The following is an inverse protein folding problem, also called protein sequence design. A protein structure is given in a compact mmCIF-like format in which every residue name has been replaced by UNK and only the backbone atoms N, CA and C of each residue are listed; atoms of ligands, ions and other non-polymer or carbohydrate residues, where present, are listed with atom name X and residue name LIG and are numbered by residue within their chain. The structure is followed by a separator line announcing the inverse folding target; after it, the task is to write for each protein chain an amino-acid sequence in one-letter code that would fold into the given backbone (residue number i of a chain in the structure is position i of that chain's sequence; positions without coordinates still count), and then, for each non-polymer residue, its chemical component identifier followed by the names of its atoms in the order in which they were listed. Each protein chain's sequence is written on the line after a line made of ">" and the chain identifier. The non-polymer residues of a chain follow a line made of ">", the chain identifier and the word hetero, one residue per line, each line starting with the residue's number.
data_IF_268979394545
#
_entry.id   IF_268979394545
#
_cell.length_a   1.000
_cell.length_b   1.000
_cell.length_c   1.000
_cell.angle_alpha   90.00
_cell.angle_beta   90.00
_cell.angle_gamma   90.00
#
_symmetry.space_group_name_H-M   'P 1'
#
loop_
_entity.id
_entity.type
_entity.pdbx_description
1 polymer ?
#
# COMPACT_ATOMS: atom_id res chain seq x y z
N UNK A 1 57.50 1.89 28.11
CA UNK A 1 57.07 1.96 26.44
C UNK A 1 55.82 1.51 26.97
N UNK A 2 55.03 2.98 26.01
CA UNK A 2 53.16 3.02 26.09
C UNK A 2 52.71 2.43 24.67
N UNK A 3 52.10 1.97 24.27
CA UNK A 3 50.92 1.49 23.37
C UNK A 3 49.91 2.59 22.95
N UNK A 4 50.18 3.47 22.43
CA UNK A 4 49.34 4.01 21.72
C UNK A 4 48.13 3.64 21.25
N UNK A 5 46.80 2.86 21.23
CA UNK A 5 45.93 2.62 20.58
C UNK A 5 45.21 3.08 19.39
N UNK A 6 45.10 3.62 18.40
CA UNK A 6 44.66 4.35 17.47
C UNK A 6 43.28 3.97 17.31
N UNK A 7 42.20 4.35 17.47
CA UNK A 7 40.79 3.49 17.13
C UNK A 7 40.57 4.78 16.12
N UNK A 8 40.85 3.51 14.31
CA UNK A 8 39.97 4.07 13.43
C UNK A 8 38.67 4.21 13.36
N UNK A 9 38.13 5.34 13.67
CA UNK A 9 36.61 5.31 13.28
C UNK A 9 36.43 5.34 11.72
N UNK A 10 35.45 4.16 11.51
CA UNK A 10 35.22 3.58 10.32
C UNK A 10 33.90 4.81 9.78
N UNK A 11 33.99 6.23 9.55
CA UNK A 11 32.67 6.61 9.01
C UNK A 11 32.35 5.92 7.73
N UNK A 12 30.91 5.40 8.47
CA UNK A 12 30.02 4.74 7.12
C UNK A 12 29.39 5.28 6.00
N UNK A 13 29.43 5.50 4.92
CA UNK A 13 29.08 6.06 3.89
C UNK A 13 27.78 6.88 4.17
N UNK A 14 27.49 7.72 4.77
CA UNK A 14 26.47 8.71 4.86
C UNK A 14 25.49 8.80 3.59
N UNK A 15 24.87 7.38 3.24
CA UNK A 15 23.49 7.68 1.69
C UNK A 15 22.68 8.62 2.69
N UNK A 16 22.81 10.22 1.51
CA UNK A 16 21.73 10.96 1.25
C UNK A 16 20.48 10.20 1.39
N UNK A 17 19.27 10.11 2.08
CA UNK A 17 17.90 9.58 1.71
C UNK A 17 17.06 10.76 0.70
N UNK A 18 17.23 10.26 -0.56
CA UNK A 18 16.56 10.98 -1.46
C UNK A 18 14.86 10.94 -1.00
N UNK A 19 14.08 12.11 -0.59
CA UNK A 19 13.27 12.64 -0.06
C UNK A 19 12.79 12.32 -1.47
N UNK A 20 11.68 11.07 -1.50
CA UNK A 20 10.83 10.82 -2.07
C UNK A 20 9.16 11.07 -1.89
N UNK A 21 8.52 12.27 -2.65
CA UNK A 21 7.35 12.32 -2.35
C UNK A 21 6.61 10.98 -2.97
N UNK A 22 5.68 10.12 -2.36
CA UNK A 22 4.73 9.99 -2.89
C UNK A 22 3.53 10.44 -2.77
N UNK A 23 2.40 10.82 -3.71
CA UNK A 23 1.47 11.40 -3.88
C UNK A 23 -0.07 10.66 -3.36
N UNK A 24 -0.42 11.04 -2.39
CA UNK A 24 -1.83 10.46 -1.65
C UNK A 24 -1.68 9.13 -0.85
N UNK A 25 -0.64 8.58 -0.03
CA UNK A 25 0.12 7.46 0.13
C UNK A 25 -1.19 6.52 1.00
N UNK A 26 -2.49 7.67 1.46
CA UNK A 26 -3.49 6.88 1.99
C UNK A 26 -4.62 6.89 1.46
N UNK A 27 -4.52 7.56 0.34
CA UNK A 27 -5.86 7.56 -1.31
C UNK A 27 -6.78 8.56 -0.12
N UNK A 28 -6.90 9.57 0.52
CA UNK A 28 -7.88 10.66 1.16
C UNK A 28 -7.82 11.80 -0.18
N UNK A 29 -7.34 11.61 -1.15
CA UNK A 29 -8.06 12.08 -2.52
C UNK A 29 -7.96 11.34 -3.64
N UNK A 30 -9.52 11.63 -4.20
CA UNK A 30 -10.68 12.84 -3.97
C UNK A 30 -10.97 11.85 -2.47
N UNK A 31 -11.67 13.10 -1.84
CA UNK A 31 -12.43 13.10 -0.82
C UNK A 31 -13.74 12.38 -1.04
N UNK A 32 -14.67 11.26 -0.45
CA UNK A 32 -15.24 10.18 -0.25
C UNK A 32 -16.80 11.34 -0.21
N UNK A 33 -17.62 11.83 0.02
CA UNK A 33 -18.68 12.20 0.36
C UNK A 33 -19.49 11.27 0.42
N UNK A 34 -20.00 10.96 1.67
CA UNK A 34 -21.24 9.34 1.91
C UNK A 34 -22.98 10.53 1.89
N UNK A 35 -23.80 9.43 1.86
CA UNK A 35 -25.15 10.46 1.79
C UNK A 35 -25.24 10.07 3.18
N UNK A 36 -24.83 9.59 4.05
CA UNK A 36 -24.79 9.18 6.06
C UNK A 36 -23.30 9.19 6.23
N UNK A 37 -22.59 9.95 6.73
CA UNK A 37 -21.46 10.18 7.43
C UNK A 37 -20.99 8.73 8.33
N UNK A 38 -22.45 8.22 9.02
CA UNK A 38 -21.90 6.86 9.89
C UNK A 38 -21.75 5.69 8.97
N UNK A 39 -22.23 5.40 7.85
CA UNK A 39 -22.39 4.42 7.47
C UNK A 39 -21.15 4.16 6.06
N UNK A 40 -20.59 5.41 5.64
CA UNK A 40 -19.66 5.29 4.86
C UNK A 40 -20.18 5.02 3.46
N UNK A 41 -19.34 4.97 2.87
CA UNK A 41 -19.84 4.70 0.94
C UNK A 41 -18.39 4.06 0.26
N UNK A 42 -18.72 3.37 -1.04
CA UNK A 42 -17.55 3.23 -2.11
C UNK A 42 -17.89 3.80 -3.25
N UNK A 43 -16.94 3.75 -4.08
CA UNK A 43 -16.85 4.48 -5.21
C UNK A 43 -15.37 4.06 -6.14
N UNK A 44 -16.12 3.98 -7.21
CA UNK A 44 -14.93 3.30 -8.67
C UNK A 44 -14.95 4.55 -9.24
N UNK A 45 -13.49 4.88 -9.66
CA UNK A 45 -13.33 6.37 -10.34
C UNK A 45 -11.82 5.64 -11.52
N UNK A 46 -12.43 6.39 -12.31
CA UNK A 46 -11.11 6.37 -13.43
C UNK A 46 -9.56 6.89 -12.34
N UNK A 47 -8.63 6.12 -12.76
CA UNK A 47 -7.19 6.37 -11.96
C UNK A 47 -6.82 7.59 -12.43
N UNK A 48 -7.22 8.52 -13.43
CA UNK A 48 -7.20 10.14 -13.82
C UNK A 48 -7.72 10.83 -12.48
N UNK A 49 -8.79 10.24 -11.63
CA UNK A 49 -9.37 10.88 -10.78
C UNK A 49 -8.33 11.08 -9.35
N UNK A 50 -7.75 9.82 -9.22
CA UNK A 50 -6.74 9.37 -7.72
C UNK A 50 -5.21 10.30 -7.80
N UNK A 51 -5.25 11.24 -7.38
CA UNK A 51 -3.81 11.89 -7.54
C UNK A 51 -2.45 10.60 -7.69
N UNK A 52 -1.73 10.77 -7.80
CA UNK A 52 -0.41 10.12 -7.57
C UNK A 52 -0.65 8.72 -8.36
N UNK A 53 -1.47 7.74 -8.27
CA UNK A 53 -2.00 6.39 -8.44
C UNK A 53 -2.24 5.91 -10.10
N UNK A 54 -1.74 4.58 -10.79
CA UNK A 54 -2.11 4.23 -11.87
C UNK A 54 -2.66 2.74 -12.01
N UNK A 55 -3.18 2.31 -12.42
CA UNK A 55 -3.48 0.72 -12.36
C UNK A 55 -3.50 0.16 -13.51
N UNK A 56 -3.29 -1.28 -13.39
CA UNK A 56 -3.39 -2.07 -14.62
C UNK A 56 -4.94 -2.16 -14.96
N UNK A 57 -6.09 -1.76 -14.25
CA UNK A 57 -7.12 -2.36 -14.11
C UNK A 57 -7.99 -2.10 -15.83
N UNK A 58 -8.57 -3.05 -16.60
CA UNK A 58 -9.18 -2.85 -17.52
C UNK A 58 -9.94 -1.78 -17.48
N UNK A 59 -10.14 -1.05 -18.79
CA UNK A 59 -11.29 -0.36 -19.10
C UNK A 59 -12.96 -0.24 -18.89
N UNK A 60 -13.64 0.22 -17.80
CA UNK A 60 -14.68 -0.50 -17.69
C UNK A 60 -15.44 0.95 -16.97
N UNK A 61 -16.87 0.89 -17.25
CA UNK A 61 -17.76 1.49 -16.26
C UNK A 61 -17.83 1.24 -14.93
N UNK A 62 -17.29 2.26 -14.23
CA UNK A 62 -17.55 2.17 -12.35
C UNK A 62 -19.13 2.32 -12.18
N UNK A 63 -19.24 1.60 -10.82
CA UNK A 63 -19.91 1.60 -9.59
C UNK A 63 -20.14 2.23 -8.26
N UNK A 64 -20.56 2.61 -7.57
CA UNK A 64 -20.51 2.89 -6.43
C UNK A 64 -21.95 3.52 -5.63
N UNK A 65 -21.84 4.43 -4.77
CA UNK A 65 -23.09 4.94 -3.88
C UNK A 65 -22.54 5.88 -3.03
N UNK A 66 -21.11 6.79 -3.13
CA UNK A 66 -20.88 7.85 -2.40
C UNK A 66 -21.73 8.55 -3.20
N UNK A 67 -21.79 9.76 -2.54
CA UNK A 67 -22.98 11.32 -3.43
C UNK A 67 -21.84 12.08 -4.04
N UNK A 68 -20.61 12.48 -3.60
CA UNK A 68 -19.23 12.47 -4.63
C UNK A 68 -18.03 11.48 -4.22
N UNK A 69 -16.78 11.90 -5.01
CA UNK A 69 -17.28 11.91 -6.77
C UNK A 69 -18.15 11.07 -7.08
N UNK A 70 -19.10 11.43 -8.45
CA UNK A 70 -20.00 10.40 -8.90
C UNK A 70 -18.85 9.21 -9.37
N UNK A 71 -19.30 8.25 -10.08
CA UNK A 71 -18.26 6.97 -10.37
C UNK A 71 -18.34 7.45 -12.31
N UNK A 72 -17.00 6.70 -12.68
CA UNK A 72 -16.77 7.43 -13.98
C UNK A 72 -16.35 5.88 -15.00
N UNK A 73 -16.42 5.71 -16.12
CA UNK A 73 -15.49 5.00 -16.67
C UNK A 73 -14.19 5.30 -17.17
N UNK A 74 -13.76 4.43 -17.19
CA UNK A 74 -11.37 4.10 -17.27
C UNK A 74 -11.33 2.60 -16.97
N UNK A 75 -9.86 3.05 -16.45
CA UNK A 75 -9.14 2.00 -15.60
C UNK A 75 -9.52 2.26 -14.07
N UNK A 76 -10.37 1.45 -12.96
CA UNK A 76 -10.49 1.65 -12.39
C UNK A 76 -10.01 1.72 -11.14
N UNK A 77 -9.62 2.37 -9.92
CA UNK A 77 -9.59 2.29 -8.36
C UNK A 77 -10.96 2.45 -7.52
N UNK A 78 -11.08 1.55 -7.47
CA UNK A 78 -12.27 1.25 -5.89
C UNK A 78 -11.75 2.02 -4.43
N UNK A 79 -12.30 3.13 -4.26
CA UNK A 79 -12.07 4.09 -3.21
C UNK A 79 -13.48 3.49 -2.60
N UNK A 80 -12.90 2.99 -0.54
CA UNK A 80 -14.05 3.17 0.07
C UNK A 80 -13.90 4.26 1.35
N UNK A 81 -15.26 5.03 1.32
CA UNK A 81 -15.15 5.83 2.73
C UNK A 81 -14.95 4.98 4.41
N UNK A 82 -14.63 5.45 4.97
CA UNK A 82 -14.28 4.59 6.63
C UNK A 82 -15.58 4.49 6.60
N UNK A 83 -15.72 3.32 7.58
CA UNK A 83 -17.18 2.88 8.12
C UNK A 83 -17.77 2.15 7.21
N UNK A 84 -17.72 2.23 5.55
CA UNK A 84 -18.05 1.60 4.69
C UNK A 84 -18.58 -0.22 5.51
N UNK A 85 -19.52 -0.77 5.32
CA UNK A 85 -19.68 -2.35 5.99
C UNK A 85 -19.21 -1.94 7.07
N UNK A 86 -19.16 -1.43 8.05
CA UNK A 86 -18.25 -0.97 8.86
C UNK A 86 -16.99 -1.22 9.49
N UNK A 87 -16.48 -1.02 8.26
CA UNK A 87 -14.53 -0.94 8.21
C UNK A 87 -14.40 0.03 8.41
N UNK A 88 -14.04 -0.07 9.52
CA UNK A 88 -13.02 1.77 10.00
C UNK A 88 -11.78 2.03 9.01
N UNK A 89 -11.42 2.83 8.17
CA UNK A 89 -10.18 3.08 7.48
C UNK A 89 -9.41 2.77 8.19
N UNK A 90 -7.57 2.47 7.94
CA UNK A 90 -6.61 1.87 8.74
C UNK A 90 -6.07 3.78 9.07
N UNK A 91 -6.00 4.60 8.44
CA UNK A 91 -5.88 5.97 8.88
C UNK A 91 -6.94 6.86 7.77
N UNK A 92 -7.28 7.99 8.14
CA UNK A 92 -7.60 9.23 7.28
C UNK A 92 -9.21 8.57 7.28
N UNK A 93 -10.01 9.47 6.22
CA UNK A 93 -11.21 8.71 5.52
C UNK A 93 -11.57 7.90 4.81
N UNK A 94 -10.57 7.73 4.04
CA UNK A 94 -10.60 6.76 2.91
C UNK A 94 -9.56 5.27 2.88
N UNK A 95 -9.71 4.70 2.05
CA UNK A 95 -8.82 3.33 1.87
C UNK A 95 -9.20 3.20 0.71
N UNK A 96 -8.20 2.24 -0.10
CA UNK A 96 -8.12 1.91 -1.95
C UNK A 96 -8.72 0.03 -1.64
N UNK A 97 -9.30 -0.60 -2.70
CA UNK A 97 -9.80 -1.72 -2.73
C UNK A 97 -8.88 -2.17 -3.66
N UNK A 98 -7.72 -3.08 -3.45
CA UNK A 98 -6.77 -3.60 -4.71
C UNK A 98 -7.34 -3.91 -6.06
N UNK A 99 -8.52 -4.36 -6.27
CA UNK A 99 -9.09 -5.09 -6.88
C UNK A 99 -10.78 -4.76 -7.25
N UNK A 100 -10.82 -3.59 -7.80
CA UNK A 100 -12.10 -3.02 -7.82
C UNK A 100 -13.03 -3.91 -8.78
N UNK A 101 -12.94 -4.65 -9.98
CA UNK A 101 -13.93 -5.80 -10.81
C UNK A 101 -12.94 -6.32 -11.60
N UNK A 102 -11.78 -6.07 -11.62
CA UNK A 102 -10.44 -7.21 -11.89
C UNK A 102 -9.67 -7.22 -11.37
N UNK A 103 -8.57 -8.01 -11.11
CA UNK A 103 -7.62 -8.68 -10.46
C UNK A 103 -6.26 -7.27 -11.44
N UNK A 104 -6.03 -6.74 -10.65
CA UNK A 104 -4.75 -5.38 -10.76
C UNK A 104 -4.01 -4.90 -10.38
N UNK A 105 -3.11 -4.17 -10.28
CA UNK A 105 -1.97 -3.87 -9.79
C UNK A 105 -1.97 -2.38 -9.50
N UNK A 106 -2.60 -1.51 -8.84
CA UNK A 106 -2.29 -0.05 -8.54
C UNK A 106 -0.86 0.11 -8.07
N UNK A 107 0.17 1.39 -8.46
CA UNK A 107 1.42 1.65 -8.60
C UNK A 107 1.51 3.32 -8.66
N UNK A 108 2.79 3.12 -8.27
CA UNK A 108 3.34 4.94 -8.40
C UNK A 108 4.64 5.14 -9.30
N UNK A 109 4.82 5.21 -9.97
CA UNK A 109 6.62 5.21 -10.73
C UNK A 109 7.14 6.31 -9.78
N UNK A 110 8.52 5.69 -9.60
CA UNK A 110 9.41 6.81 -8.50
C UNK A 110 10.83 6.40 -9.16
N UNK A 111 12.11 7.06 -8.78
CA UNK A 111 13.06 7.39 -9.73
C UNK A 111 13.67 6.64 -8.15
N UNK A 112 14.38 5.24 -8.63
CA UNK A 112 15.11 4.63 -7.92
C UNK A 112 16.65 5.04 -8.43
N UNK A 113 17.79 4.86 -7.41
CA UNK A 113 19.28 4.66 -7.49
C UNK A 113 19.73 3.16 -7.40
N UNK A 114 20.53 2.05 -7.69
CA UNK A 114 20.76 1.57 -7.97
C UNK A 114 21.52 0.99 -6.42
N UNK A 115 21.85 0.14 -5.58
CA UNK A 115 21.74 -0.06 -4.08
C UNK A 115 21.54 0.70 -3.43
N UNK A 116 20.87 1.33 -3.37
CA UNK A 116 20.33 2.40 -2.52
C UNK A 116 18.92 0.91 -1.41
N UNK A 117 19.55 1.52 -0.33
CA UNK A 117 18.32 0.43 0.58
C UNK A 117 16.63 1.55 0.34
N UNK A 118 15.58 0.68 0.32
CA UNK A 118 14.52 1.15 0.55
C UNK A 118 13.74 0.23 2.00
N UNK A 119 13.37 0.97 2.53
CA UNK A 119 12.10 0.96 3.24
C UNK A 119 10.95 1.06 3.13
N UNK A 120 10.04 -0.21 3.15
CA UNK A 120 8.62 0.27 2.87
C UNK A 120 7.79 0.02 3.95
N UNK A 121 6.44 0.27 4.21
CA UNK A 121 5.05 0.00 4.96
C UNK A 121 4.46 -0.42 3.90
N UNK A 122 3.05 -0.95 4.45
CA UNK A 122 1.71 -0.55 3.80
C UNK A 122 0.86 -1.59 4.90
N UNK A 123 -0.64 -1.45 5.01
CA UNK A 123 -1.26 -2.00 5.96
C UNK A 123 -1.98 -2.70 4.70
N UNK A 124 -2.70 -3.79 5.52
CA UNK A 124 -3.83 -5.02 4.37
C UNK A 124 -4.24 -5.37 5.06
N UNK A 125 -5.37 -5.76 4.69
CA UNK A 125 -6.91 -6.26 5.24
C UNK A 125 -7.52 -6.98 3.90
N UNK A 126 -7.94 -8.55 4.25
CA UNK A 126 -8.88 -9.06 3.37
C UNK A 126 -10.25 -8.69 3.82
N UNK A 127 -10.99 -8.75 2.58
CA UNK A 127 -12.23 -8.21 2.67
C UNK A 127 -13.26 -9.20 3.45
N UNK A 128 -13.69 -10.47 2.44
CA UNK A 128 -14.86 -11.36 2.79
C UNK A 128 -14.34 -12.51 4.33
N UNK A 129 -13.35 -13.07 4.37
CA UNK A 129 -13.40 -14.26 5.04
C UNK A 129 -12.18 -14.11 6.60
N UNK A 130 -13.25 -14.51 7.31
CA UNK A 130 -11.90 -14.60 8.90
C UNK A 130 -10.95 -15.64 8.73
N UNK A 131 -11.21 -16.27 7.65
CA UNK A 131 -10.48 -17.66 7.58
C UNK A 131 -9.60 -18.06 6.11
N UNK A 132 -10.23 -17.39 5.03
CA UNK A 132 -9.26 -17.85 3.71
C UNK A 132 -8.94 -15.88 4.22
N UNK A 133 -7.59 -15.93 3.08
CA UNK A 133 -6.74 -14.84 3.11
C UNK A 133 -6.70 -14.34 1.52
N UNK A 134 -6.95 -12.99 1.69
CA UNK A 134 -6.74 -12.27 0.03
C UNK A 134 -5.28 -11.90 0.27
N UNK A 135 -4.50 -11.86 -0.48
CA UNK A 135 -3.17 -11.95 -0.78
C UNK A 135 -2.76 -11.06 -1.92
N UNK A 136 -1.66 -10.31 -1.55
CA UNK A 136 -1.13 -8.98 -2.21
C UNK A 136 0.58 -9.02 -2.54
N UNK A 137 0.75 -8.94 -3.75
CA UNK A 137 2.36 -8.57 -3.87
C UNK A 137 2.74 -7.08 -3.76
N UNK A 138 3.63 -7.01 -3.37
CA UNK A 138 4.51 -5.49 -3.04
C UNK A 138 5.64 -5.72 -4.01
N UNK A 139 5.97 -5.04 -5.52
CA UNK A 139 6.45 -5.11 -6.18
C UNK A 139 7.46 -3.90 -6.20
N UNK A 140 8.36 -3.76 -6.66
CA UNK A 140 9.49 -2.39 -6.95
C UNK A 140 10.41 -3.10 -8.67
N UNK A 141 9.81 -2.10 -9.42
CA UNK A 141 11.08 -2.36 -10.73
C UNK A 141 9.92 -3.60 -11.18
N UNK A 142 10.96 -4.11 -12.24
CA UNK A 142 10.56 -5.49 -13.23
C UNK A 142 10.52 -6.89 -12.75
N UNK A 143 11.28 -6.79 -11.44
CA UNK A 143 11.91 -7.56 -10.48
C UNK A 143 10.63 -8.61 -9.87
N UNK A 144 11.30 -9.86 -9.58
CA UNK A 144 10.36 -10.75 -8.43
C UNK A 144 9.55 -10.11 -7.27
N UNK A 145 8.20 -10.22 -6.91
CA UNK A 145 8.00 -9.80 -5.86
C UNK A 145 8.48 -9.16 -4.42
N UNK A 146 8.55 -8.15 -4.21
CA UNK A 146 10.08 -7.59 -2.70
C UNK A 146 9.08 -9.04 -1.53
N UNK A 147 7.66 -8.88 -1.68
CA UNK A 147 7.18 -9.78 -0.12
C UNK A 147 5.71 -10.05 -0.57
N UNK A 148 5.14 -11.11 -0.41
CA UNK A 148 4.15 -12.03 -0.83
C UNK A 148 2.94 -12.27 0.58
N UNK A 149 2.17 -11.33 0.71
CA UNK A 149 1.22 -11.28 2.14
C UNK A 149 0.02 -11.65 2.28
N UNK A 150 -1.03 -12.39 2.98
CA UNK A 150 -1.64 -12.75 3.00
C UNK A 150 -2.32 -12.54 4.68
N UNK A 151 -3.95 -12.07 4.35
CA UNK A 151 -4.85 -11.13 5.66
C UNK A 151 -5.97 -11.36 5.61
N UNK A 152 -6.60 -12.22 6.54
CA UNK A 152 -8.48 -11.95 6.59
C UNK A 152 -9.03 -10.76 6.99
N UNK A 153 -10.37 -10.99 6.83
CA UNK A 153 -10.76 -9.86 7.95
C UNK A 153 -11.10 -9.02 9.18
N UNK A 154 -10.54 -9.98 9.67
CA UNK A 154 -10.43 -9.98 11.36
C UNK A 154 -8.86 -9.97 11.60
N UNK A 155 -7.76 -9.72 10.86
CA UNK A 155 -6.31 -9.33 11.09
C UNK A 155 -5.58 -10.88 11.15
N UNK A 156 -5.96 -12.09 10.89
CA UNK A 156 -5.16 -13.48 11.17
C UNK A 156 -4.59 -13.40 9.78
N UNK A 157 -2.75 -13.29 9.35
CA UNK A 157 -2.02 -13.50 8.64
C UNK A 157 -1.35 -14.65 8.61
N UNK A 158 -0.40 -14.77 7.48
CA UNK A 158 0.16 -15.87 6.54
C UNK A 158 1.74 -14.92 6.85
N UNK A 159 2.74 -16.08 7.31
CA UNK A 159 4.06 -15.67 7.14
C UNK A 159 4.29 -15.35 5.70
N UNK A 160 4.50 -13.90 6.19
CA UNK A 160 5.07 -12.98 4.78
C UNK A 160 6.40 -13.71 4.28
N UNK A 161 6.08 -13.87 2.94
CA UNK A 161 7.09 -14.40 1.89
C UNK A 161 7.89 -13.12 1.04
N UNK A 162 8.99 -13.29 1.92
CA UNK A 162 9.78 -11.99 1.11
C UNK A 162 10.41 -12.96 0.02
N UNK A 163 10.77 -12.16 -1.45
CA UNK A 163 11.77 -12.74 -1.99
C UNK A 163 13.03 -11.52 -2.48
N UNK A 164 12.84 -10.47 -1.95
CA UNK A 164 14.07 -9.49 -1.88
C UNK A 164 14.08 -8.84 -0.16
N UNK A 165 15.01 -8.83 0.32
CA UNK A 165 15.33 -7.83 1.49
C UNK A 165 14.99 -9.02 2.86
N UNK A 166 14.49 -8.18 3.86
CA UNK A 166 13.93 -8.33 4.71
C UNK A 166 12.06 -8.03 5.53
N UNK A 167 11.14 -8.71 6.23
CA UNK A 167 10.20 -8.61 6.49
C UNK A 167 10.38 -8.31 8.10
N UNK A 168 9.76 -7.61 8.23
CA UNK A 168 9.52 -7.67 9.89
C UNK A 168 8.45 -8.36 10.43
N UNK A 169 8.40 -8.57 11.87
CA UNK A 169 7.04 -9.52 12.32
C UNK A 169 5.73 -8.93 11.90
N UNK A 170 4.84 -9.24 11.24
CA UNK A 170 3.66 -8.12 10.81
C UNK A 170 2.77 -7.87 12.73
N UNK A 171 2.37 -6.45 12.38
CA UNK A 171 2.08 -6.02 13.64
C UNK A 171 -0.01 -6.08 13.51
N UNK A 172 -0.75 -5.84 14.47
CA UNK A 172 -1.76 -5.59 14.28
C UNK A 172 -1.98 -4.24 14.09
N UNK A 173 -2.98 -3.75 13.23
CA UNK A 173 -3.19 -2.48 12.88
C UNK A 173 -4.37 -1.92 13.02
N UNK A 174 -5.37 -3.01 13.93
CA UNK A 174 -6.46 -2.70 14.19
C UNK A 174 -7.68 -2.96 13.57
N UNK A 175 -8.54 -3.47 13.87
CA UNK A 175 -9.87 -3.16 12.62
C UNK A 175 -9.60 -4.70 11.79
N UNK A 176 -9.18 -5.54 11.95
CA UNK A 176 -8.79 -6.09 10.60
C UNK A 176 -7.44 -6.04 9.93
N UNK A 177 -6.98 -4.83 10.16
CA UNK A 177 -5.64 -4.30 9.56
C UNK A 177 -4.39 -5.10 10.12
N UNK A 178 -3.84 -5.34 9.30
CA UNK A 178 -2.41 -6.34 9.31
C UNK A 178 -1.46 -5.07 8.74
N UNK A 179 -0.45 -4.55 9.94
CA UNK A 179 0.84 -3.92 9.11
C UNK A 179 2.13 -4.38 9.07
N UNK A 180 2.29 -4.33 7.70
CA UNK A 180 3.48 -4.77 6.92
C UNK A 180 4.86 -3.81 6.78
N UNK A 181 5.63 -4.18 7.41
CA UNK A 181 6.74 -3.40 7.40
C UNK A 181 8.66 -3.94 6.58
N UNK A 182 9.28 -3.42 6.29
CA UNK A 182 10.88 -4.31 5.75
C UNK A 182 11.53 -3.58 4.74
N UNK A 183 12.27 -4.14 4.62
CA UNK A 183 13.48 -3.49 4.07
C UNK A 183 14.49 -4.05 3.04
N UNK A 184 14.58 -3.55 1.71
CA UNK A 184 15.30 -4.11 0.53
C UNK A 184 16.38 -3.31 -0.28
N UNK A 185 17.34 -3.83 -0.78
CA UNK A 185 18.47 -3.22 -1.46
C UNK A 185 17.84 -3.25 -3.08
N UNK A 186 17.58 -1.87 -3.23
CA UNK A 186 17.26 -1.82 -5.15
C UNK A 186 18.57 -2.47 -5.77
N UNK A 187 18.49 -3.25 -6.52
CA UNK A 187 19.19 -3.83 -7.18
C UNK A 187 19.27 -2.92 -8.94
N UNK A 188 18.56 -2.43 -9.12
CA UNK A 188 18.29 -1.70 -10.54
C UNK A 188 17.07 -2.39 -11.17
N UNK A 189 16.19 -2.30 -12.16
CA UNK A 189 15.16 -2.53 -13.25
C UNK A 189 15.54 -3.14 -14.47
#
# INVERSE_FOLDING_TARGET
>A
MWFLLAALAVAGTAHAQVQRSFLNPGFETPALTASNAANGCYRQLDEAMVPGWSTTHPSQAGSGDCTAPGASSGRLIELWRTNFQGIPAKQGSNYAELNAEASSRMFQNACLINGEQINWRFSHRGRGSATVRDVMDFNVGASLPIVRVGTTSNGAFNTPVASQGVVATPAAGGNGWTDYTGAFAYGGA
#
